data_IF_356725712350
#
_entry.id   IF_356725712350
#
_cell.length_a   1.000
_cell.length_b   1.000
_cell.length_c   1.000
_cell.angle_alpha   90.00
_cell.angle_beta   90.00
_cell.angle_gamma   90.00
#
_symmetry.space_group_name_H-M   'P 1'
#
loop_
_entity.id
_entity.type
_entity.pdbx_description
1 polymer ?
#
# COMPACT_ATOMS: atom_id res chain seq x y z
N UNK A 1 -13.37 1.89 -20.55
CA UNK A 1 -12.95 1.49 -19.73
C UNK A 1 -11.85 2.41 -19.16
N UNK A 2 -11.88 2.90 -18.08
CA UNK A 2 -11.01 4.06 -17.75
C UNK A 2 -9.85 3.21 -16.98
N UNK A 3 -8.45 3.03 -17.87
CA UNK A 3 -7.56 2.86 -16.67
C UNK A 3 -7.61 3.17 -15.60
N UNK A 4 -7.71 2.19 -14.58
CA UNK A 4 -7.61 2.90 -13.51
C UNK A 4 -6.51 3.43 -12.84
N UNK A 5 -6.51 4.46 -12.52
CA UNK A 5 -4.97 5.60 -12.71
C UNK A 5 -4.99 4.55 -10.91
N UNK A 6 -3.80 3.85 -11.20
CA UNK A 6 -3.07 3.29 -10.11
C UNK A 6 -2.25 4.68 -8.91
N UNK A 7 -3.03 5.11 -7.62
CA UNK A 7 -1.88 6.39 -7.33
C UNK A 7 -1.70 5.29 -6.19
N UNK A 8 -0.32 5.43 -5.88
CA UNK A 8 0.65 5.08 -4.88
C UNK A 8 0.83 5.45 -3.79
N UNK A 9 0.57 5.35 -2.67
CA UNK A 9 0.96 5.78 -1.60
C UNK A 9 2.49 6.47 -1.46
N UNK A 10 3.03 8.12 -1.32
CA UNK A 10 4.05 8.29 -1.07
C UNK A 10 4.98 8.54 -0.29
N UNK A 11 6.31 8.52 0.17
CA UNK A 11 6.84 8.10 1.81
C UNK A 11 6.32 9.23 2.15
N UNK A 12 6.46 10.81 1.52
CA UNK A 12 5.77 11.72 2.29
C UNK A 12 4.99 12.00 2.58
N UNK A 13 3.82 11.51 2.19
CA UNK A 13 2.35 11.77 2.49
C UNK A 13 1.98 10.90 3.74
N UNK A 14 2.35 9.17 3.66
CA UNK A 14 2.66 8.10 4.56
C UNK A 14 3.00 9.21 6.50
N UNK A 15 4.19 9.68 5.47
CA UNK A 15 5.12 10.01 6.68
C UNK A 15 4.38 11.12 7.73
N UNK A 16 3.54 12.66 6.82
CA UNK A 16 3.02 13.42 7.34
C UNK A 16 1.41 13.19 7.98
N UNK A 17 0.88 12.28 7.36
CA UNK A 17 0.44 11.47 8.15
C UNK A 17 -0.08 11.03 9.51
N UNK A 18 0.77 10.08 9.35
CA UNK A 18 1.44 9.47 10.66
C UNK A 18 1.20 10.17 11.68
N UNK A 19 2.74 11.34 11.24
CA UNK A 19 2.38 12.58 12.67
C UNK A 19 1.63 13.49 12.95
N UNK A 20 0.62 13.76 12.10
CA UNK A 20 -0.46 14.28 12.25
C UNK A 20 -1.65 13.78 12.47
N UNK A 21 -1.80 12.20 12.77
CA UNK A 21 -3.07 11.72 12.62
C UNK A 21 -2.67 10.50 14.04
N UNK A 22 -1.11 10.17 14.46
CA UNK A 22 -1.02 9.51 15.69
C UNK A 22 -1.77 8.13 15.29
N UNK A 23 -1.86 7.65 14.27
CA UNK A 23 -2.69 6.35 13.76
C UNK A 23 -1.65 5.18 13.98
N UNK A 24 -2.23 4.18 14.94
CA UNK A 24 -1.67 2.84 15.41
C UNK A 24 -1.27 1.85 14.31
N UNK A 25 -1.86 2.02 12.98
CA UNK A 25 -1.69 1.04 12.10
C UNK A 25 -2.12 1.92 10.53
N UNK A 26 -1.32 1.78 9.17
CA UNK A 26 -1.27 2.78 8.07
C UNK A 26 -1.47 1.71 6.91
N UNK A 27 -3.16 1.76 6.15
CA UNK A 27 -3.29 1.18 5.02
C UNK A 27 -2.35 1.78 3.92
N UNK A 28 -1.75 1.05 3.16
CA UNK A 28 -1.00 1.75 2.27
C UNK A 28 -1.24 0.56 0.45
N UNK A 29 -1.53 2.34 -0.14
CA UNK A 29 -1.60 1.77 -1.97
C UNK A 29 -0.35 1.23 -2.38
N UNK A 30 0.16 0.36 -2.78
CA UNK A 30 1.63 -0.54 -3.16
C UNK A 30 1.23 -1.29 -4.17
N UNK A 31 0.22 -1.03 -4.87
CA UNK A 31 0.04 -2.15 -6.08
C UNK A 31 -1.05 -3.10 -6.00
N UNK A 32 -1.54 -3.34 -4.67
CA UNK A 32 -2.35 -4.22 -4.75
C UNK A 32 -3.72 -3.81 -5.26
N UNK A 33 -4.12 -4.25 -6.83
CA UNK A 33 -5.42 -4.26 -7.16
C UNK A 33 -6.86 -4.85 -6.69
N UNK A 34 -7.45 -3.67 -6.27
CA UNK A 34 -8.77 -4.91 -5.57
C UNK A 34 -9.64 -5.95 -6.89
N UNK A 35 -9.77 -6.68 -6.30
CA UNK A 35 -10.05 -7.85 -7.95
C UNK A 35 -9.51 -9.30 -8.26
N UNK A 36 -10.25 -9.44 -8.88
CA UNK A 36 -10.01 -10.80 -10.25
C UNK A 36 -8.92 -10.32 -11.02
N UNK A 37 -7.98 -10.01 -10.46
CA UNK A 37 -6.94 -9.71 -11.11
C UNK A 37 -5.95 -10.88 -11.44
N UNK A 38 -6.14 -11.42 -12.91
CA UNK A 38 -5.49 -12.82 -13.36
C UNK A 38 -3.74 -12.49 -13.16
N UNK A 39 -3.60 -10.83 -13.52
CA UNK A 39 -1.68 -10.87 -13.47
C UNK A 39 -0.95 -10.57 -12.55
N UNK A 40 0.29 -10.90 -12.43
CA UNK A 40 1.21 -10.83 -10.98
C UNK A 40 1.47 -9.73 -10.13
N UNK A 41 0.18 -9.54 -9.61
CA UNK A 41 0.19 -8.39 -8.60
C UNK A 41 1.81 -8.12 -8.03
N UNK A 42 2.22 -6.71 -8.83
CA UNK A 42 3.81 -6.23 -8.40
C UNK A 42 3.79 -5.48 -7.11
N UNK A 43 4.00 -6.09 -6.49
CA UNK A 43 3.84 -5.54 -5.15
C UNK A 43 4.86 -4.71 -4.86
N UNK A 44 5.61 -3.16 -4.61
CA UNK A 44 6.47 -2.79 -4.45
C UNK A 44 7.04 -2.58 -3.14
N UNK A 45 7.57 -3.41 -2.93
CA UNK A 45 8.29 -4.23 -1.86
C UNK A 45 9.21 -3.04 -1.33
N UNK A 46 10.43 -2.42 -2.47
CA UNK A 46 11.25 -0.92 -1.30
C UNK A 46 10.12 -0.02 -1.42
N UNK A 47 9.56 0.39 -1.67
CA UNK A 47 8.62 1.39 -1.21
C UNK A 47 7.71 0.74 -0.06
N UNK A 48 7.30 -0.22 0.41
CA UNK A 48 6.81 -0.84 1.44
C UNK A 48 8.19 -0.36 2.95
N UNK A 49 9.16 -1.15 2.21
CA UNK A 49 10.40 -0.86 3.48
C UNK A 49 10.77 1.16 3.74
N UNK A 50 10.49 1.36 3.01
CA UNK A 50 10.61 3.25 2.73
C UNK A 50 9.86 3.69 3.98
N UNK A 51 8.26 3.40 3.92
CA UNK A 51 7.89 4.12 4.19
C UNK A 51 7.72 3.55 5.91
N UNK A 52 7.79 2.09 6.35
CA UNK A 52 7.94 1.41 7.19
C UNK A 52 9.09 2.01 8.31
N UNK A 53 9.69 2.22 7.06
CA UNK A 53 11.03 3.14 8.05
C UNK A 53 10.94 4.34 8.42
N UNK A 54 10.20 5.07 7.52
CA UNK A 54 9.91 6.95 7.69
C UNK A 54 8.30 6.81 8.90
N UNK A 55 8.05 6.11 8.86
CA UNK A 55 6.66 6.24 9.45
C UNK A 55 6.44 5.20 10.85
N UNK A 56 7.29 4.22 11.26
CA UNK A 56 7.70 3.52 12.40
C UNK A 56 6.52 3.01 12.77
N UNK A 57 5.50 2.79 12.36
CA UNK A 57 4.03 1.98 12.25
C UNK A 57 3.88 0.87 11.89
N UNK A 58 2.91 -0.48 11.92
CA UNK A 58 2.67 -1.59 11.02
C UNK A 58 1.69 -1.28 10.16
N UNK A 59 2.34 -1.58 8.67
CA UNK A 59 1.88 -1.61 7.68
C UNK A 59 0.64 -2.60 7.57
N UNK A 60 -0.64 -2.02 6.69
CA UNK A 60 -2.24 -2.82 6.22
C UNK A 60 -1.69 -2.76 5.06
N UNK A 61 -1.80 -4.07 4.50
CA UNK A 61 -1.82 -4.28 2.87
C UNK A 61 -3.22 -4.57 2.69
N UNK A 62 -4.19 -4.20 1.68
CA UNK A 62 -5.42 -4.38 1.36
C UNK A 62 -5.01 -5.66 -0.23
N UNK A 63 -6.04 -6.08 -0.76
CA UNK A 63 -6.01 -7.24 -1.67
C UNK A 63 -5.73 -8.54 -1.41
N UNK A 64 -5.93 -8.80 0.05
CA UNK A 64 -5.83 -10.64 0.34
C UNK A 64 -6.32 -11.84 0.24
N UNK A 65 -7.28 -11.16 -1.46
CA UNK A 65 -7.34 -12.32 -1.88
C UNK A 65 -6.99 -13.15 -3.27
N UNK A 66 -6.38 -13.52 -3.01
CA UNK A 66 -5.40 -14.48 -3.84
C UNK A 66 -5.75 -16.15 -2.89
N UNK A 67 -6.63 -16.97 -3.71
CA UNK A 67 -6.52 -18.05 -3.86
C UNK A 67 -5.41 -18.71 -4.25
N UNK A 68 -4.61 -19.18 -4.36
CA UNK A 68 -3.36 -19.57 -4.70
C UNK A 68 -4.06 -21.51 -5.34
N UNK A 69 -4.36 -21.51 -6.43
CA UNK A 69 -4.62 -22.12 -6.64
C UNK A 69 -3.82 -22.75 -8.19
#
# INVERSE_FOLDING_TARGET
>A
MAAEDICFTTVEDAKRFVEETQVDMLAVSVGTVHGLYTGKAQIQHQRLKEISAATGVPLVLHGGNRRQR
#
